data_IF_068942819452
#
_entry.id   IF_068942819452
#
_cell.length_a   1.000
_cell.length_b   1.000
_cell.length_c   1.000
_cell.angle_alpha   90.00
_cell.angle_beta   90.00
_cell.angle_gamma   90.00
#
_symmetry.space_group_name_H-M   'P 1'
#
loop_
_entity.id
_entity.type
_entity.pdbx_description
1 polymer ?
#
# COMPACT_ATOMS: atom_id res chain seq x y z
N UNK A 1 21.15 -37.63 0.47
CA UNK A 1 21.28 -36.02 0.10
C UNK A 1 20.00 -35.79 -0.23
N UNK A 2 19.22 -35.02 0.40
CA UNK A 2 18.27 -34.40 0.35
C UNK A 2 18.18 -33.37 -0.31
N UNK A 3 17.77 -34.00 -2.35
CA UNK A 3 17.50 -32.49 -2.71
C UNK A 3 17.07 -31.38 -2.22
N UNK A 4 16.99 -30.29 -1.63
CA UNK A 4 16.69 -28.83 -1.29
C UNK A 4 15.63 -28.99 -2.33
N UNK A 5 14.27 -29.16 -2.63
CA UNK A 5 13.38 -28.07 -3.41
C UNK A 5 12.86 -26.95 -3.21
N UNK A 6 14.32 -26.12 -3.23
CA UNK A 6 13.89 -24.44 -3.51
C UNK A 6 13.02 -24.20 -4.53
N UNK A 7 11.67 -24.51 -4.05
CA UNK A 7 10.73 -24.04 -5.24
C UNK A 7 9.53 -22.77 -4.80
N UNK A 8 9.50 -22.06 -5.88
CA UNK A 8 8.47 -21.31 -5.57
C UNK A 8 7.04 -22.07 -6.63
N UNK A 9 6.44 -22.21 -5.85
CA UNK A 9 5.17 -22.87 -6.45
C UNK A 9 3.97 -21.82 -6.76
N UNK A 10 3.23 -21.34 -7.94
CA UNK A 10 2.20 -20.24 -8.72
C UNK A 10 1.22 -21.28 -9.01
N UNK A 11 -0.16 -20.68 -8.44
CA UNK A 11 -1.50 -21.26 -9.52
C UNK A 11 -1.74 -19.62 -9.79
N UNK A 12 -1.91 -19.84 -11.21
CA UNK A 12 -2.45 -18.57 -11.67
C UNK A 12 -4.20 -19.03 -11.91
N UNK A 13 -5.29 -18.68 -11.17
CA UNK A 13 -6.10 -18.90 -11.62
C UNK A 13 -6.63 -18.04 -12.86
N UNK A 14 -7.32 -18.83 -13.50
CA UNK A 14 -8.03 -18.18 -15.11
C UNK A 14 -8.83 -17.50 -14.51
N UNK A 15 -8.44 -16.42 -16.27
CA UNK A 15 -9.41 -15.05 -16.03
C UNK A 15 -10.98 -15.55 -16.47
N UNK A 16 -11.45 -15.74 -14.81
CA UNK A 16 -13.07 -16.35 -14.48
C UNK A 16 -13.53 -14.92 -15.38
N UNK A 17 -14.86 -14.54 -15.94
CA UNK A 17 -15.59 -13.26 -15.52
C UNK A 17 -16.14 -13.37 -14.47
N UNK A 18 -16.23 -11.85 -13.80
CA UNK A 18 -16.83 -11.53 -12.82
C UNK A 18 -18.05 -11.87 -12.76
N UNK A 19 -18.43 -12.16 -11.05
CA UNK A 19 -19.70 -12.51 -10.64
C UNK A 19 -20.63 -11.83 -9.87
N UNK A 20 -22.14 -11.75 -10.08
CA UNK A 20 -22.81 -11.06 -9.19
C UNK A 20 -23.26 -12.08 -8.10
N UNK A 21 -22.87 -13.35 -7.97
CA UNK A 21 -23.10 -14.10 -7.26
C UNK A 21 -22.13 -15.23 -6.59
N UNK A 22 -21.79 -15.70 -5.70
CA UNK A 22 -20.27 -16.56 -5.43
C UNK A 22 -20.58 -17.83 -6.45
N UNK A 23 -19.43 -18.42 -7.03
CA UNK A 23 -19.37 -19.38 -8.29
C UNK A 23 -17.97 -20.52 -7.28
N UNK A 24 -19.04 -22.00 -7.44
CA UNK A 24 -17.59 -22.80 -7.67
C UNK A 24 -17.16 -22.44 -8.62
N UNK A 25 -15.56 -22.98 -8.16
CA UNK A 25 -14.57 -23.06 -9.73
C UNK A 25 -15.00 -24.70 -9.72
N UNK A 26 -15.93 -24.48 -10.58
CA UNK A 26 -16.16 -26.02 -11.57
C UNK A 26 -15.27 -26.13 -12.69
N UNK A 27 -14.32 -26.72 -13.13
CA UNK A 27 -13.19 -27.11 -13.77
C UNK A 27 -12.80 -26.08 -14.65
N UNK A 28 -12.04 -25.75 -13.66
CA UNK A 28 -10.89 -24.70 -14.37
C UNK A 28 -10.11 -25.28 -13.94
N UNK A 29 -8.88 -25.50 -14.78
CA UNK A 29 -7.71 -26.22 -15.00
C UNK A 29 -6.38 -25.39 -14.24
N UNK A 30 -6.74 -25.41 -12.22
CA UNK A 30 -5.85 -25.07 -12.35
C UNK A 30 -4.75 -25.86 -11.55
N UNK A 31 -3.49 -25.52 -12.06
CA UNK A 31 -2.32 -26.11 -12.29
C UNK A 31 -1.50 -25.64 -11.49
N UNK A 32 -0.71 -26.48 -10.50
CA UNK A 32 0.35 -25.29 -9.94
C UNK A 32 1.68 -26.09 -10.79
N UNK A 33 1.73 -24.67 -11.13
CA UNK A 33 3.67 -24.74 -11.58
C UNK A 33 4.41 -24.65 -10.74
N UNK A 34 5.68 -25.33 -10.93
CA UNK A 34 6.79 -24.96 -10.36
C UNK A 34 7.91 -24.15 -11.02
N UNK A 35 8.23 -23.54 -10.45
CA UNK A 35 9.03 -22.30 -10.97
C UNK A 35 10.38 -23.00 -11.98
N UNK A 36 10.43 -22.36 -12.90
CA UNK A 36 11.51 -22.56 -13.98
C UNK A 36 11.86 -21.63 -14.70
N UNK A 37 12.87 -21.78 -15.84
CA UNK A 37 12.60 -20.48 -16.66
C UNK A 37 11.88 -20.59 -17.83
N UNK A 38 10.56 -21.64 -18.12
CA UNK A 38 9.78 -21.86 -19.08
C UNK A 38 8.32 -20.96 -18.39
N UNK A 39 8.25 -21.04 -16.91
CA UNK A 39 7.16 -21.13 -16.17
C UNK A 39 7.10 -19.33 -15.64
N UNK A 40 8.48 -18.93 -14.86
CA UNK A 40 8.87 -17.83 -14.57
C UNK A 40 8.23 -16.50 -15.15
N UNK A 41 8.27 -16.30 -16.39
CA UNK A 41 7.51 -15.48 -17.26
C UNK A 41 6.06 -15.36 -16.92
N UNK A 42 5.04 -16.33 -16.69
CA UNK A 42 3.93 -15.82 -16.25
C UNK A 42 3.83 -15.76 -14.67
N UNK A 43 4.76 -15.39 -13.92
CA UNK A 43 4.48 -15.10 -12.35
C UNK A 43 4.12 -13.48 -11.86
N UNK A 44 3.32 -13.20 -11.31
CA UNK A 44 3.34 -11.84 -10.71
C UNK A 44 4.91 -11.56 -10.30
N UNK A 45 5.54 -10.98 -10.88
CA UNK A 45 7.02 -10.71 -10.49
C UNK A 45 7.15 -10.87 -8.60
N UNK A 46 6.28 -9.30 -8.42
CA UNK A 46 6.18 -8.92 -6.68
C UNK A 46 5.88 -9.94 -5.96
N UNK A 47 4.93 -11.28 -6.52
CA UNK A 47 4.45 -12.55 -5.70
C UNK A 47 5.68 -13.55 -5.56
N UNK A 48 6.71 -14.12 -6.96
CA UNK A 48 8.00 -14.13 -7.26
C UNK A 48 8.56 -14.13 -6.13
N UNK A 49 9.26 -12.67 -5.85
CA UNK A 49 10.48 -12.09 -4.64
C UNK A 49 10.07 -11.87 -3.78
N UNK A 50 8.88 -11.88 -3.29
CA UNK A 50 7.94 -12.24 -1.92
C UNK A 50 8.30 -13.56 -1.32
N UNK A 51 7.76 -14.74 -2.41
CA UNK A 51 7.93 -16.24 -2.02
C UNK A 51 9.41 -17.13 -1.96
N UNK A 52 10.31 -16.40 -2.82
CA UNK A 52 11.78 -16.63 -3.52
C UNK A 52 12.43 -16.25 -1.97
N UNK A 53 12.22 -14.81 -1.05
CA UNK A 53 12.77 -14.50 -0.51
C UNK A 53 12.63 -15.34 0.82
N UNK A 54 11.06 -15.39 0.70
CA UNK A 54 10.21 -16.27 2.26
C UNK A 54 11.14 -17.75 2.20
N UNK A 55 10.76 -18.46 1.27
CA UNK A 55 11.01 -19.79 1.21
C UNK A 55 12.99 -20.31 1.32
N UNK A 56 13.64 -19.55 0.98
CA UNK A 56 15.15 -19.03 1.01
C UNK A 56 15.74 -18.66 2.43
N UNK A 57 14.75 -17.77 3.44
CA UNK A 57 14.63 -18.14 4.58
C UNK A 57 14.52 -19.15 5.18
N UNK A 58 13.31 -19.16 5.02
CA UNK A 58 12.88 -20.80 5.98
C UNK A 58 12.74 -22.24 5.29
N UNK A 59 13.70 -21.78 4.30
CA UNK A 59 14.36 -23.23 3.59
C UNK A 59 13.25 -24.62 3.01
N UNK A 60 11.65 -24.05 2.92
CA UNK A 60 10.89 -24.62 2.46
C UNK A 60 9.97 -24.03 1.39
N UNK A 61 9.50 -24.66 0.47
CA UNK A 61 8.55 -24.74 -0.30
C UNK A 61 7.88 -23.45 -0.15
N UNK A 62 7.17 -22.30 -0.95
CA UNK A 62 6.56 -21.46 -0.84
C UNK A 62 5.38 -21.54 -2.02
N UNK A 63 3.93 -21.96 -1.63
CA UNK A 63 3.02 -21.49 -3.04
C UNK A 63 2.54 -20.55 -3.22
N UNK A 64 1.64 -19.86 -4.02
CA UNK A 64 1.53 -18.77 -4.67
C UNK A 64 0.10 -18.75 -5.15
N UNK A 65 -0.66 -18.42 -4.68
CA UNK A 65 -2.42 -17.87 -5.37
C UNK A 65 -2.31 -16.82 -6.11
N UNK A 66 -2.09 -16.55 -7.37
CA UNK A 66 -1.81 -15.17 -7.99
C UNK A 66 -4.15 -14.96 -7.73
N UNK A 67 -4.76 -14.18 -7.89
CA UNK A 67 -6.14 -13.77 -8.02
C UNK A 67 -6.12 -12.55 -8.50
N UNK A 68 -4.88 -11.71 -9.03
CA UNK A 68 -5.09 -10.36 -9.09
C UNK A 68 -5.86 -10.18 -10.66
N UNK A 69 -6.25 -8.99 -11.20
CA UNK A 69 -6.50 -8.65 -12.38
C UNK A 69 -6.75 -6.80 -12.24
N UNK A 70 -5.69 -7.14 -13.06
CA UNK A 70 -4.58 -5.68 -13.53
C UNK A 70 -5.95 -4.55 -13.90
N UNK A 71 -5.74 -3.28 -13.27
CA UNK A 71 -6.59 -1.53 -13.34
C UNK A 71 -8.08 -1.67 -13.08
N UNK A 72 -7.94 -2.48 -11.57
CA UNK A 72 -9.40 -2.57 -10.85
C UNK A 72 -9.53 -2.44 -9.71
N UNK A 73 -10.56 -1.26 -9.44
CA UNK A 73 -10.39 -0.62 -8.25
C UNK A 73 -11.03 -1.38 -6.96
N UNK A 74 -10.50 -1.43 -5.62
CA UNK A 74 -10.41 -2.36 -4.70
C UNK A 74 -12.02 -2.60 -4.39
N UNK A 75 -13.02 -2.07 -4.63
CA UNK A 75 -14.34 -2.33 -4.30
C UNK A 75 -14.59 -4.15 -4.84
N UNK A 76 -14.70 -4.29 -6.22
CA UNK A 76 -14.47 -5.61 -7.04
C UNK A 76 -14.25 -6.78 -5.61
N UNK A 77 -13.16 -6.31 -4.78
CA UNK A 77 -12.38 -7.45 -3.93
C UNK A 77 -13.19 -7.76 -2.73
N UNK A 78 -13.97 -6.86 -2.40
CA UNK A 78 -14.30 -6.91 -1.22
C UNK A 78 -16.03 -7.30 -1.22
N UNK A 79 -16.41 -8.39 -0.28
CA UNK A 79 -17.32 -8.72 -0.21
C UNK A 79 -18.55 -7.87 -0.06
N UNK A 80 -19.70 -7.90 -0.54
CA UNK A 80 -20.73 -7.31 -0.99
C UNK A 80 -21.49 -6.61 0.37
N UNK A 81 -21.39 -7.60 1.67
CA UNK A 81 -21.99 -7.13 2.47
C UNK A 81 -21.06 -6.26 3.76
N UNK A 82 -19.84 -6.32 3.27
CA UNK A 82 -18.71 -5.79 4.03
C UNK A 82 -18.53 -4.00 3.47
N UNK A 83 -19.60 -3.85 2.91
CA UNK A 83 -19.65 -2.57 2.70
C UNK A 83 -21.07 -1.52 3.74
N UNK A 84 -21.76 -2.64 4.29
CA UNK A 84 -22.95 -2.16 4.93
C UNK A 84 -22.25 -2.03 6.30
N UNK A 85 -21.34 -2.53 7.05
CA UNK A 85 -20.52 -3.01 8.19
C UNK A 85 -19.79 -1.33 8.80
N UNK A 86 -19.67 -0.15 7.63
CA UNK A 86 -18.80 0.66 7.98
C UNK A 86 -19.91 2.33 7.17
N UNK A 87 -19.86 3.30 8.23
CA UNK A 87 -20.71 4.22 7.95
C UNK A 87 -20.05 4.89 6.38
N UNK A 88 -18.92 4.87 6.22
CA UNK A 88 -18.41 5.59 5.39
C UNK A 88 -18.59 4.89 3.88
N UNK A 89 -18.70 3.86 4.04
CA UNK A 89 -18.84 2.79 2.91
C UNK A 89 -20.57 2.54 2.30
N UNK A 90 -21.43 3.17 3.30
CA UNK A 90 -22.98 2.89 3.42
C UNK A 90 -23.52 3.79 1.67
N UNK A 91 -22.93 4.60 1.31
CA UNK A 91 -23.56 4.96 -0.21
C UNK A 91 -23.53 4.69 -1.33
N UNK A 92 -21.70 2.91 -0.62
CA UNK A 92 -21.96 2.02 -2.26
C UNK A 92 -22.71 0.68 -1.56
N UNK A 93 -23.28 0.78 -0.28
CA UNK A 93 -24.03 -0.39 0.37
C UNK A 93 -25.00 -0.04 -0.48
N UNK A 94 -25.79 1.27 -0.76
CA UNK A 94 -27.39 1.35 -1.05
C UNK A 94 -27.12 1.06 -2.61
N UNK A 95 -26.24 1.85 -3.37
CA UNK A 95 -26.08 1.32 -4.70
C UNK A 95 -26.26 0.44 -5.08
N UNK A 96 -25.53 -0.71 -4.19
CA UNK A 96 -25.45 -2.51 -4.50
C UNK A 96 -26.96 -2.81 -4.04
N UNK A 97 -27.39 -2.58 -3.18
CA UNK A 97 -28.87 -2.85 -2.43
C UNK A 97 -29.73 -2.36 -3.95
N UNK A 98 -29.66 -0.84 -4.23
CA UNK A 98 -30.85 -0.94 -5.36
C UNK A 98 -30.67 -1.01 -6.58
N UNK A 99 -29.65 -1.75 -6.91
CA UNK A 99 -28.80 -2.50 -8.37
C UNK A 99 -28.65 -1.19 -9.30
N UNK A 100 -28.61 -0.19 -8.50
CA UNK A 100 -27.91 1.29 -9.29
C UNK A 100 -26.65 1.19 -10.04
N UNK A 101 -25.91 0.56 -9.39
CA UNK A 101 -24.27 0.57 -10.13
C UNK A 101 -24.25 0.56 -11.62
N UNK A 102 -25.15 0.14 -12.22
CA UNK A 102 -24.75 0.54 -13.95
C UNK A 102 -25.19 2.19 -13.88
N UNK A 103 -25.77 2.85 -13.31
CA UNK A 103 -25.90 4.32 -13.60
C UNK A 103 -25.18 5.17 -13.01
N UNK A 104 -23.76 4.88 -12.04
CA UNK A 104 -22.87 5.64 -11.45
C UNK A 104 -21.41 6.18 -12.42
N UNK A 105 -22.03 7.45 -12.54
CA UNK A 105 -21.06 8.92 -12.91
C UNK A 105 -20.42 8.98 -11.53
N UNK A 106 -19.99 10.08 -11.26
CA UNK A 106 -19.23 10.93 -10.06
C UNK A 106 -20.78 10.55 -8.87
N UNK A 107 -20.54 10.10 -7.90
CA UNK A 107 -21.77 10.27 -6.83
C UNK A 107 -21.37 11.18 -6.01
N UNK A 108 -22.26 12.17 -5.15
CA UNK A 108 -21.86 12.89 -4.40
C UNK A 108 -21.32 12.07 -3.42
N UNK A 109 -19.60 12.43 -2.68
CA UNK A 109 -19.02 11.40 -2.04
C UNK A 109 -18.27 10.85 -2.63
N UNK A 110 -17.79 11.10 -3.75
CA UNK A 110 -16.50 10.25 -4.17
C UNK A 110 -16.07 8.87 -4.34
N UNK A 111 -17.51 7.85 -4.94
CA UNK A 111 -17.34 6.93 -5.29
C UNK A 111 -17.00 6.55 -7.00
N UNK A 112 -16.87 6.39 -7.95
CA UNK A 112 -16.79 6.18 -8.95
C UNK A 112 -16.57 4.43 -8.99
N UNK A 113 -17.00 3.89 -10.00
CA UNK A 113 -17.53 2.67 -10.29
C UNK A 113 -17.69 2.64 -11.74
N UNK A 114 -15.90 2.22 -12.67
CA UNK A 114 -16.13 2.78 -13.88
C UNK A 114 -16.46 1.62 -15.08
N UNK A 115 -16.12 0.21 -14.37
CA UNK A 115 -16.80 -0.94 -15.46
C UNK A 115 -17.49 -1.56 -14.24
N UNK A 116 -18.07 -2.41 -14.88
CA UNK A 116 -18.93 -4.26 -14.47
C UNK A 116 -17.92 -5.30 -13.34
N UNK A 117 -16.22 -5.09 -13.80
CA UNK A 117 -15.51 -5.64 -13.01
C UNK A 117 -14.71 -5.19 -11.52
N UNK A 118 -15.19 -3.80 -11.63
CA UNK A 118 -15.13 -3.08 -10.69
C UNK A 118 -15.89 -2.73 -9.60
N UNK A 119 -17.42 -3.61 -10.14
CA UNK A 119 -18.42 -3.42 -9.44
C UNK A 119 -18.23 -4.29 -7.93
N UNK A 120 -18.60 -3.69 -6.81
CA UNK A 120 -18.61 -4.55 -5.27
C UNK A 120 -18.98 -6.00 -5.25
N UNK A 121 -18.15 -6.69 -5.29
CA UNK A 121 -17.98 -8.24 -4.81
C UNK A 121 -17.78 -8.70 -5.67
N UNK A 122 -17.66 -8.51 -7.32
CA UNK A 122 -17.83 -9.24 -8.40
C UNK A 122 -16.39 -10.50 -8.43
N UNK A 123 -15.62 -9.27 -8.20
CA UNK A 123 -13.82 -10.35 -8.49
C UNK A 123 -13.88 -11.06 -7.15
N UNK A 124 -14.14 -10.37 -5.75
CA UNK A 124 -14.34 -11.79 -4.69
C UNK A 124 -14.98 -12.68 -5.23
N UNK A 125 -16.37 -12.69 -5.48
CA UNK A 125 -16.97 -14.08 -5.80
C UNK A 125 -16.63 -14.52 -6.42
N UNK A 126 -16.03 -14.55 -7.79
CA UNK A 126 -15.17 -15.10 -8.88
C UNK A 126 -14.10 -15.58 -8.16
N UNK A 127 -13.18 -15.00 -7.84
CA UNK A 127 -11.57 -15.16 -7.60
C UNK A 127 -11.04 -15.49 -6.76
N UNK A 128 -11.96 -15.20 -5.18
CA UNK A 128 -11.84 -15.18 -3.93
C UNK A 128 -12.00 -16.01 -3.18
N UNK A 129 -13.53 -15.91 -3.07
CA UNK A 129 -14.36 -16.88 -2.74
C UNK A 129 -14.20 -18.30 -2.99
N UNK A 130 -13.72 -18.69 -4.00
CA UNK A 130 -13.70 -20.12 -4.42
C UNK A 130 -12.77 -20.58 -4.01
N UNK A 131 -11.53 -19.85 -3.53
CA UNK A 131 -10.06 -20.17 -3.35
C UNK A 131 -9.73 -20.63 -1.43
N UNK A 132 -11.25 -19.88 -0.65
CA UNK A 132 -11.74 -20.12 0.24
C UNK A 132 -11.53 -21.07 1.36
N UNK A 133 -11.74 -22.40 0.47
CA UNK A 133 -11.55 -23.48 0.95
C UNK A 133 -9.79 -23.72 1.71
N UNK A 134 -8.93 -23.41 0.63
CA UNK A 134 -7.87 -23.90 0.72
C UNK A 134 -6.80 -22.79 2.25
N UNK A 135 -6.17 -23.29 3.07
CA UNK A 135 -5.48 -23.17 3.82
C UNK A 135 -4.44 -21.97 3.33
N UNK A 136 -4.23 -20.92 3.64
CA UNK A 136 -3.46 -19.82 3.69
C UNK A 136 -2.73 -19.23 4.81
N UNK A 137 -1.37 -19.32 4.55
CA UNK A 137 -0.76 -18.78 5.44
C UNK A 137 -0.66 -16.89 5.60
N UNK A 138 -0.95 -15.89 4.30
CA UNK A 138 -1.53 -15.11 4.68
C UNK A 138 -2.00 -14.28 2.88
N UNK A 139 -2.09 -12.89 3.05
CA UNK A 139 -2.70 -12.48 1.67
C UNK A 139 -1.61 -11.37 1.76
N UNK A 140 -0.91 -11.08 0.19
CA UNK A 140 -0.03 -10.05 -0.07
C UNK A 140 -0.66 -9.07 -1.31
N UNK A 141 -0.89 -7.48 -1.20
CA UNK A 141 -1.49 -6.57 -1.97
C UNK A 141 -0.84 -5.62 -2.69
N UNK A 142 -1.50 -5.79 -4.06
CA UNK A 142 -1.08 -4.31 -4.32
C UNK A 142 -1.84 -3.76 -5.29
N UNK A 143 -2.27 -2.90 -4.83
CA UNK A 143 -3.84 -2.22 -5.84
C UNK A 143 -3.50 -0.50 -4.54
N UNK A 144 -4.75 0.51 -5.77
CA UNK A 144 -4.64 1.49 -4.86
C UNK A 144 -4.95 2.59 -6.19
N UNK A 145 -4.33 2.26 -7.34
CA UNK A 145 -4.10 3.35 -8.80
C UNK A 145 -5.42 4.00 -9.23
N UNK A 146 -6.52 2.46 -8.90
CA UNK A 146 -7.60 2.98 -9.82
C UNK A 146 -8.67 3.59 -8.61
N UNK A 147 -8.19 3.76 -7.68
CA UNK A 147 -8.60 4.31 -6.46
C UNK A 147 -7.97 5.93 -6.06
N UNK A 148 -7.21 5.90 -6.86
CA UNK A 148 -6.44 7.35 -6.85
C UNK A 148 -6.67 8.55 -8.35
N UNK A 149 -7.30 7.77 -8.61
CA UNK A 149 -7.59 8.51 -10.07
C UNK A 149 -8.96 9.52 -10.43
N UNK A 150 -8.65 10.04 -11.41
CA UNK A 150 -9.56 11.21 -12.29
C UNK A 150 -11.03 10.69 -11.58
N UNK A 151 -11.46 11.71 -10.73
CA UNK A 151 -13.22 11.39 -10.12
C UNK A 151 -13.04 9.95 -8.89
N UNK A 152 -11.94 9.44 -8.65
CA UNK A 152 -12.43 8.66 -7.21
C UNK A 152 -11.86 9.74 -5.84
N UNK A 153 -12.42 9.49 -4.74
CA UNK A 153 -12.47 9.97 -3.89
C UNK A 153 -11.30 8.89 -2.78
N UNK A 154 -9.97 9.46 -2.69
CA UNK A 154 -9.45 8.35 -1.81
C UNK A 154 -9.71 8.39 -0.67
N UNK A 155 -10.20 9.42 -0.27
CA UNK A 155 -9.96 9.76 1.96
C UNK A 155 -11.10 8.32 2.22
N UNK A 156 -11.76 7.60 1.83
CA UNK A 156 -12.16 6.60 2.10
C UNK A 156 -11.34 4.63 1.91
N UNK A 157 -10.35 5.25 1.26
CA UNK A 157 -9.52 4.26 0.85
C UNK A 157 -9.26 3.06 1.81
N UNK A 158 -8.83 3.69 3.52
CA UNK A 158 -8.67 2.77 4.55
C UNK A 158 -10.00 2.16 4.99
N UNK A 159 -11.06 2.66 4.60
CA UNK A 159 -12.19 1.77 5.51
C UNK A 159 -12.63 0.92 4.24
N UNK A 160 -12.10 0.93 3.20
CA UNK A 160 -12.35 0.01 1.94
C UNK A 160 -11.04 -1.01 2.24
N UNK A 161 -10.11 -0.64 2.63
CA UNK A 161 -8.99 -1.66 3.21
C UNK A 161 -9.10 -2.48 4.34
N UNK A 162 -9.93 -1.59 5.74
CA UNK A 162 -10.94 -2.44 6.52
C UNK A 162 -11.57 -3.72 5.84
N UNK A 163 -12.80 -3.22 5.14
CA UNK A 163 -13.71 -4.14 4.61
C UNK A 163 -13.01 -5.33 4.13
N UNK A 164 -11.99 -5.32 3.50
CA UNK A 164 -10.97 -5.99 2.35
C UNK A 164 -10.77 -7.01 3.16
N UNK A 165 -9.92 -6.34 4.35
CA UNK A 165 -8.97 -7.65 5.11
C UNK A 165 -10.41 -8.22 6.09
N UNK A 166 -11.02 -7.90 6.53
CA UNK A 166 -12.36 -8.72 7.35
C UNK A 166 -13.04 -9.26 6.68
N UNK A 167 -13.58 -8.88 5.70
CA UNK A 167 -14.39 -9.57 4.29
C UNK A 167 -13.28 -11.37 4.09
N UNK A 168 -11.76 -10.93 3.90
CA UNK A 168 -11.14 -11.74 3.61
C UNK A 168 -10.92 -12.75 5.04
N UNK A 169 -10.81 -12.24 5.81
CA UNK A 169 -10.73 -13.07 7.25
C UNK A 169 -11.87 -14.05 7.65
N UNK A 170 -13.01 -13.50 7.24
CA UNK A 170 -14.05 -13.84 7.57
C UNK A 170 -14.39 -15.54 6.39
N UNK A 171 -14.20 -15.33 4.96
CA UNK A 171 -14.26 -16.34 4.24
C UNK A 171 -13.10 -17.10 4.59
N UNK A 172 -12.02 -16.89 4.64
CA UNK A 172 -11.16 -17.88 4.89
C UNK A 172 -10.87 -18.61 6.12
N UNK A 173 -12.07 -18.29 7.12
CA UNK A 173 -12.77 -18.38 8.37
C UNK A 173 -11.03 -18.45 9.13
N UNK A 174 -10.08 -17.24 9.38
CA UNK A 174 -9.07 -17.06 10.03
C UNK A 174 -8.63 -15.54 10.36
N UNK A 175 -9.60 -15.41 11.61
CA UNK A 175 -9.66 -13.92 11.72
C UNK A 175 -8.15 -13.34 12.07
N UNK A 176 -7.32 -13.71 12.18
CA UNK A 176 -5.89 -13.31 12.72
C UNK A 176 -5.33 -13.80 11.10
N UNK A 177 -6.07 -13.57 9.93
CA UNK A 177 -5.27 -14.18 8.66
C UNK A 177 -4.02 -12.81 8.48
N UNK A 178 -2.98 -12.78 8.29
CA UNK A 178 -2.45 -11.77 8.22
C UNK A 178 -1.81 -10.96 6.80
N UNK A 179 -2.04 -9.78 6.52
CA UNK A 179 -2.57 -8.83 5.15
C UNK A 179 -1.13 -7.82 5.29
N UNK A 180 -0.45 -8.52 3.78
CA UNK A 180 0.42 -7.46 3.71
C UNK A 180 0.25 -6.78 2.62
N UNK A 181 0.43 -5.38 2.18
CA UNK A 181 0.39 -4.44 1.01
C UNK A 181 1.45 -3.76 0.99
N UNK A 182 1.63 -2.82 -0.62
CA UNK A 182 2.42 -1.88 -1.10
C UNK A 182 2.00 -1.00 -1.10
N UNK A 183 2.41 0.21 -0.55
CA UNK A 183 1.92 1.81 -0.24
C UNK A 183 2.41 1.79 -2.10
N UNK A 184 1.36 2.84 -2.39
CA UNK A 184 1.77 3.12 -4.08
C UNK A 184 2.96 4.31 -4.17
N UNK A 185 3.67 4.00 -4.91
CA UNK A 185 5.33 4.65 -5.44
C UNK A 185 4.99 5.82 -5.80
N UNK A 186 5.91 6.84 -6.53
CA UNK A 186 5.96 8.04 -6.89
C UNK A 186 5.36 7.95 -8.39
N UNK A 187 4.69 9.10 -8.86
CA UNK A 187 4.14 8.81 -9.69
C UNK A 187 3.50 10.55 -10.22
N UNK A 188 3.68 10.99 -10.97
CA UNK A 188 2.94 12.20 -11.77
C UNK A 188 2.84 13.51 -10.57
N UNK A 189 3.42 14.46 -10.44
CA UNK A 189 3.48 15.35 -9.80
C UNK A 189 1.87 16.05 -9.37
N UNK A 190 0.90 16.32 -10.21
CA UNK A 190 -0.14 16.99 -9.89
C UNK A 190 -1.23 15.36 -9.73
N UNK A 191 -0.73 14.37 -9.14
CA UNK A 191 -2.04 13.45 -8.58
C UNK A 191 -1.92 13.67 -7.20
N UNK A 192 -3.18 14.31 -6.54
CA UNK A 192 -3.38 14.87 -5.46
C UNK A 192 -4.20 13.36 -4.61
N UNK A 193 -5.19 12.79 -5.81
CA UNK A 193 -5.72 11.58 -4.99
C UNK A 193 -4.47 10.73 -4.75
N UNK A 194 -3.75 10.55 -5.59
CA UNK A 194 -2.23 9.96 -5.56
C UNK A 194 -1.51 9.99 -3.76
N UNK A 195 -1.24 11.16 -3.62
CA UNK A 195 -1.23 11.88 -2.18
C UNK A 195 -1.40 11.21 -0.74
N UNK A 196 -2.57 11.48 -1.26
CA UNK A 196 -3.81 11.15 -0.21
C UNK A 196 -4.18 9.52 -0.11
N UNK A 197 -4.30 8.77 -1.13
CA UNK A 197 -4.24 7.49 -1.36
C UNK A 197 -3.12 6.73 -0.51
N UNK A 198 -1.88 7.30 -0.39
CA UNK A 198 -0.99 6.73 0.50
C UNK A 198 -0.51 6.97 1.40
N UNK A 199 -1.32 7.99 2.17
CA UNK A 199 -1.54 8.20 3.74
C UNK A 199 -2.84 7.32 4.09
N UNK A 200 -4.10 7.14 3.26
CA UNK A 200 -4.58 6.15 3.45
C UNK A 200 -4.48 4.80 3.74
N UNK A 201 -3.29 4.30 2.94
CA UNK A 201 -2.27 2.98 2.65
C UNK A 201 -1.64 3.23 4.59
N UNK A 202 -0.95 3.63 4.89
CA UNK A 202 -0.05 4.31 6.21
C UNK A 202 -1.32 3.62 6.96
N UNK A 203 -2.80 4.63 7.16
CA UNK A 203 -3.64 4.78 8.43
C UNK A 203 -4.37 3.37 8.20
N UNK A 204 -4.11 2.33 7.31
CA UNK A 204 -4.80 1.17 7.32
C UNK A 204 -3.90 0.12 7.95
N UNK A 205 -2.66 0.33 8.34
CA UNK A 205 -1.59 -0.21 9.30
C UNK A 205 -2.09 -0.37 10.40
N UNK A 206 -3.05 0.77 11.25
CA UNK A 206 -4.00 0.22 12.52
C UNK A 206 -4.76 -0.86 12.96
N UNK A 207 -4.86 -1.89 11.43
CA UNK A 207 -5.59 -2.99 11.28
C UNK A 207 -4.48 -4.30 11.81
N UNK A 208 -5.11 -5.29 13.02
CA UNK A 208 -3.73 -5.80 13.65
C UNK A 208 -3.44 -6.86 12.42
N UNK A 209 -2.16 -7.47 12.53
CA UNK A 209 -1.71 -8.64 11.54
C UNK A 209 -1.23 -8.04 10.06
N UNK A 210 -1.31 -6.36 9.94
CA UNK A 210 -1.01 -6.08 8.36
C UNK A 210 0.19 -5.35 8.69
N UNK A 211 1.01 -5.22 7.26
CA UNK A 211 2.26 -4.90 7.25
C UNK A 211 1.84 -4.25 5.62
N UNK A 212 3.18 -3.13 5.41
CA UNK A 212 3.11 -2.24 4.49
C UNK A 212 4.53 -1.64 4.04
N UNK A 213 4.62 -2.52 2.44
CA UNK A 213 5.86 -2.55 2.03
C UNK A 213 6.06 -0.59 1.41
N UNK A 214 6.85 0.14 1.77
CA UNK A 214 6.95 1.51 1.36
C UNK A 214 7.78 1.30 0.22
N UNK A 215 6.98 2.78 -1.03
CA UNK A 215 7.58 2.08 -2.41
C UNK A 215 8.49 3.50 -2.93
N UNK A 216 7.96 4.66 -2.44
CA UNK A 216 8.53 6.04 -2.52
C UNK A 216 9.64 6.26 -3.27
N UNK A 217 10.48 5.42 -2.96
CA UNK A 217 12.33 5.73 -3.78
C UNK A 217 12.45 4.61 -4.53
N UNK A 218 11.01 4.17 -5.00
CA UNK A 218 11.03 3.25 -6.44
C UNK A 218 10.59 4.12 -7.42
N UNK A 219 11.53 5.37 -7.77
CA UNK A 219 10.64 6.22 -8.95
C UNK A 219 11.21 5.71 -10.25
N UNK A 220 9.84 5.57 -11.17
CA UNK A 220 9.93 5.08 -12.43
C UNK A 220 8.88 6.27 -13.30
N UNK A 221 9.26 6.32 -14.65
CA UNK A 221 8.59 7.31 -15.41
C UNK A 221 7.01 6.52 -15.70
N UNK A 222 6.85 5.13 -15.50
CA UNK A 222 5.49 4.58 -15.66
C UNK A 222 4.93 4.09 -14.03
N UNK A 223 3.65 4.10 -14.33
CA UNK A 223 2.92 3.60 -12.83
C UNK A 223 3.04 2.64 -12.42
N UNK A 224 3.82 1.59 -12.76
CA UNK A 224 4.25 0.30 -12.21
C UNK A 224 6.18 0.34 -12.00
N UNK A 225 6.45 0.67 -11.68
CA UNK A 225 7.90 0.56 -11.06
C UNK A 225 8.76 -0.71 -11.63
N UNK A 226 9.12 -0.68 -13.08
CA UNK A 226 10.09 -2.12 -12.80
C UNK A 226 11.07 -2.56 -11.73
N UNK A 227 11.25 -2.28 -10.48
CA UNK A 227 12.03 -2.94 -9.55
C UNK A 227 10.99 -3.22 -8.88
N UNK A 228 10.69 -4.47 -8.91
CA UNK A 228 9.64 -5.28 -8.62
C UNK A 228 10.77 -6.68 -7.09
N UNK A 229 11.96 -6.14 -7.32
CA UNK A 229 12.67 -7.38 -6.42
C UNK A 229 12.55 -6.14 -5.04
N UNK A 230 12.43 -5.64 -5.23
CA UNK A 230 12.56 -4.68 -3.82
C UNK A 230 11.27 -4.71 -3.35
N UNK A 231 10.29 -4.57 -4.43
CA UNK A 231 8.90 -4.36 -3.49
C UNK A 231 8.53 -5.61 -3.15
N UNK A 232 8.89 -6.60 -3.69
CA UNK A 232 8.55 -8.40 -3.01
C UNK A 232 9.14 -8.76 -2.14
N UNK A 233 10.32 -8.17 -2.26
CA UNK A 233 11.88 -8.16 -0.87
C UNK A 233 11.00 -7.73 0.53
N UNK A 234 10.78 -6.41 0.72
CA UNK A 234 10.11 -5.53 0.94
C UNK A 234 9.09 -6.04 2.16
N UNK A 235 8.04 -6.49 0.86
CA UNK A 235 6.92 -7.57 1.63
C UNK A 235 7.18 -8.52 2.68
N UNK A 236 8.21 -9.59 2.13
CA UNK A 236 8.56 -10.71 2.68
C UNK A 236 9.06 -10.43 3.84
N UNK A 237 9.65 -9.32 4.15
CA UNK A 237 10.16 -8.79 5.60
C UNK A 237 9.43 -8.72 6.90
N UNK A 238 7.70 -8.32 6.81
CA UNK A 238 6.44 -9.01 7.41
C UNK A 238 6.25 -9.94 8.15
N UNK A 239 6.12 -11.00 7.18
CA UNK A 239 6.00 -12.09 7.34
C UNK A 239 7.02 -13.19 8.19
N UNK A 240 8.05 -12.54 7.80
CA UNK A 240 9.70 -13.02 8.28
C UNK A 240 9.64 -12.86 9.57
N UNK A 241 9.37 -11.26 10.34
CA UNK A 241 9.75 -10.81 11.28
C UNK A 241 7.91 -10.81 12.22
N UNK A 242 6.94 -11.10 11.72
CA UNK A 242 5.65 -11.31 12.88
C UNK A 242 5.35 -12.76 12.65
N UNK A 243 5.68 -13.67 11.60
CA UNK A 243 5.16 -14.53 11.60
C UNK A 243 6.08 -15.84 12.05
N UNK A 244 7.10 -15.77 11.41
CA UNK A 244 8.25 -17.03 11.07
C UNK A 244 9.34 -16.69 11.96
N UNK A 245 8.96 -16.11 13.59
CA UNK A 245 10.18 -16.39 14.42
C UNK A 245 11.01 -15.22 14.30
N UNK A 246 11.18 -14.32 13.53
CA UNK A 246 12.37 -13.70 13.06
C UNK A 246 11.87 -11.96 13.83
N UNK A 247 11.47 -12.02 15.14
CA UNK A 247 11.36 -10.65 15.23
C UNK A 247 12.00 -9.56 16.09
N UNK A 248 13.44 -9.77 16.00
CA UNK A 248 14.53 -9.03 15.74
C UNK A 248 14.72 -8.62 14.29
N UNK A 249 14.20 -8.72 13.19
CA UNK A 249 14.54 -8.18 11.74
C UNK A 249 13.44 -7.20 12.13
N UNK A 250 14.17 -5.79 11.40
CA UNK A 250 13.42 -5.20 11.14
C UNK A 250 12.33 -5.27 9.46
N UNK A 251 11.34 -4.88 10.03
CA UNK A 251 10.04 -5.43 8.85
C UNK A 251 9.44 -4.15 8.09
N UNK A 252 9.81 -3.04 8.33
CA UNK A 252 9.85 -1.81 7.55
C UNK A 252 10.67 -0.41 7.75
N UNK A 253 10.37 0.44 6.90
CA UNK A 253 11.30 1.83 7.36
C UNK A 253 10.54 3.08 8.18
N UNK A 254 10.96 4.15 8.60
CA UNK A 254 10.51 4.75 9.48
C UNK A 254 8.82 5.36 9.39
N UNK A 255 8.25 5.02 9.96
CA UNK A 255 6.14 5.44 9.74
C UNK A 255 6.52 6.30 10.98
N UNK A 256 5.40 7.55 10.08
CA UNK A 256 5.18 8.68 11.31
C UNK A 256 4.26 8.17 12.58
N UNK A 257 5.01 8.14 13.73
CA UNK A 257 4.22 8.08 15.12
C UNK A 257 3.72 9.37 15.51
N UNK A 258 4.59 10.42 15.85
CA UNK A 258 3.88 11.75 16.44
C UNK A 258 4.43 12.69 15.92
N UNK A 259 4.52 14.22 15.93
CA UNK A 259 4.77 15.46 15.83
C UNK A 259 4.32 16.35 17.11
N UNK A 260 5.55 16.73 17.43
CA UNK A 260 5.33 18.29 18.55
C UNK A 260 5.60 19.04 18.44
N UNK A 261 5.28 20.36 18.63
CA UNK A 261 5.45 21.96 18.15
C UNK A 261 6.79 22.41 19.29
N UNK A 262 7.78 22.54 19.09
CA UNK A 262 8.72 23.41 20.49
C UNK A 262 9.22 24.79 19.40
N UNK A 263 8.66 25.69 20.07
CA UNK A 263 8.78 26.70 20.09
C UNK A 263 8.33 26.98 18.45
N UNK A 264 9.38 27.37 17.65
CA UNK A 264 9.24 27.42 16.06
C UNK A 264 9.84 25.97 14.72
N UNK A 265 9.62 25.17 15.76
CA UNK A 265 10.08 24.01 15.18
C UNK A 265 9.21 22.62 15.40
N UNK A 266 9.12 22.01 14.87
CA UNK A 266 8.57 20.44 14.65
C UNK A 266 9.19 19.27 15.16
N UNK A 267 9.08 18.78 16.52
CA UNK A 267 9.85 17.45 16.76
C UNK A 267 8.86 16.21 16.34
N UNK A 268 9.56 15.54 14.97
CA UNK A 268 8.84 14.22 14.88
C UNK A 268 9.48 12.62 15.26
N UNK A 269 8.45 11.99 15.69
CA UNK A 269 8.84 10.75 15.94
C UNK A 269 8.57 9.44 15.21
N UNK A 270 8.84 8.77 14.76
CA UNK A 270 9.15 7.47 14.31
C UNK A 270 8.67 5.81 14.91
N UNK A 271 8.07 5.50 14.59
CA UNK A 271 8.38 4.03 14.74
C UNK A 271 8.89 3.16 13.66
N UNK A 272 9.69 2.06 13.83
CA UNK A 272 10.07 1.30 13.50
C UNK A 272 11.55 1.69 12.97
N UNK A 273 12.09 2.14 13.81
CA UNK A 273 13.55 2.85 13.34
C UNK A 273 15.33 1.87 12.67
N UNK A 274 14.85 0.66 13.39
CA UNK A 274 15.89 -0.22 12.37
C UNK A 274 17.46 0.13 12.97
N UNK A 275 17.75 0.57 14.15
CA UNK A 275 18.99 0.76 14.32
C UNK A 275 19.67 2.25 14.20
N UNK A 276 18.18 3.48 14.10
CA UNK A 276 18.26 4.65 13.82
C UNK A 276 17.77 5.06 12.67
N UNK A 277 17.82 6.31 12.23
CA UNK A 277 17.55 7.42 11.03
C UNK A 277 18.96 7.33 10.27
N UNK A 278 18.93 7.57 9.38
CA UNK A 278 20.03 7.89 8.50
C UNK A 278 19.65 8.72 6.93
N UNK A 279 20.36 9.78 6.50
CA UNK A 279 20.09 10.23 5.36
C UNK A 279 20.57 9.36 4.43
N UNK A 280 20.31 9.15 3.14
CA UNK A 280 20.41 7.86 2.43
C UNK A 280 19.94 8.08 0.48
N UNK A 281 20.42 7.65 -0.24
CA UNK A 281 19.96 7.37 -1.77
C UNK A 281 19.90 6.30 -2.18
N UNK A 282 19.22 5.73 -3.28
CA UNK A 282 19.18 4.56 -3.59
C UNK A 282 18.81 4.65 -5.38
N UNK A 283 19.50 4.06 -6.28
CA UNK A 283 19.41 4.19 -7.50
C UNK A 283 19.20 2.69 -8.43
N UNK A 284 17.82 3.16 -8.61
CA UNK A 284 17.72 2.11 -9.55
C UNK A 284 17.42 0.78 -8.22
N UNK A 285 17.56 -0.52 -8.99
CA UNK A 285 17.93 -1.36 -8.32
C UNK A 285 19.39 -2.00 -7.45
N UNK A 286 19.76 -0.70 -7.30
CA UNK A 286 21.18 -1.11 -6.51
C UNK A 286 21.32 -0.50 -5.11
N UNK A 287 22.17 -0.96 -4.12
CA UNK A 287 21.69 -0.71 -2.90
C UNK A 287 21.61 0.40 -2.30
N UNK A 288 20.62 0.44 -1.21
CA UNK A 288 20.55 2.27 -0.50
C UNK A 288 22.18 2.17 -0.19
N UNK A 289 22.36 3.60 0.16
CA UNK A 289 23.93 4.06 0.23
C UNK A 289 23.40 5.22 1.05
N UNK A 290 24.37 5.70 2.41
CA UNK A 290 24.03 6.80 3.13
C UNK A 290 25.04 7.62 2.56
N UNK A 291 24.38 8.83 2.79
CA UNK A 291 24.80 10.25 2.33
C UNK A 291 24.61 11.69 3.46
N UNK A 292 25.68 11.33 4.58
CA UNK A 292 25.10 11.96 5.59
C UNK A 292 25.28 13.61 5.04
N UNK A 293 26.31 14.28 4.01
CA UNK A 293 26.36 14.95 3.97
C UNK A 293 25.82 15.50 2.99
N UNK A 294 24.53 15.18 2.97
CA UNK A 294 23.16 15.31 2.04
C UNK A 294 22.07 16.03 2.86
N UNK A 295 21.27 17.36 3.10
CA UNK A 295 20.44 17.34 3.47
C UNK A 295 19.20 16.70 3.62
N UNK A 296 18.32 16.66 4.34
CA UNK A 296 16.76 15.53 4.64
C UNK A 296 16.29 16.97 3.54
N UNK A 297 14.96 15.78 2.62
CA UNK A 297 14.72 16.24 1.47
C UNK A 297 12.92 16.39 1.54
N UNK A 298 12.44 17.10 1.01
CA UNK A 298 10.76 17.21 1.00
C UNK A 298 10.52 17.13 2.27
N UNK A 299 10.71 18.04 3.14
CA UNK A 299 10.11 17.78 4.06
C UNK A 299 9.25 19.99 4.48
N UNK A 300 7.91 19.49 4.64
CA UNK A 300 7.18 21.02 4.46
C UNK A 300 6.79 21.23 5.88
N UNK A 301 6.29 22.57 6.45
CA UNK A 301 5.43 23.35 7.81
C UNK A 301 4.67 23.71 7.05
N UNK A 302 3.51 23.69 8.00
CA UNK A 302 2.34 24.95 8.02
C UNK A 302 1.64 25.23 9.37
N UNK A 303 1.72 26.66 9.00
CA UNK A 303 0.98 27.52 9.87
C UNK A 303 -0.63 27.20 10.24
N UNK A 304 -1.56 27.89 11.04
CA UNK A 304 -2.97 28.22 10.93
C UNK A 304 -3.49 28.27 9.67
N UNK A 305 -2.97 28.85 8.88
CA UNK A 305 -3.40 28.90 7.61
C UNK A 305 -3.28 27.77 6.76
N UNK A 306 -3.02 26.83 6.89
CA UNK A 306 -2.70 26.24 6.69
C UNK A 306 -1.61 25.57 4.87
N UNK A 307 -1.22 26.84 4.74
CA UNK A 307 -0.29 27.01 3.72
C UNK A 307 1.15 26.36 4.18
N UNK A 308 1.78 25.29 2.92
CA UNK A 308 2.25 24.54 3.21
C UNK A 308 3.83 25.27 2.46
N UNK A 309 5.17 25.26 3.57
CA UNK A 309 6.30 25.87 3.20
C UNK A 309 7.51 24.99 3.93
N UNK A 310 8.37 25.15 2.51
CA UNK A 310 9.76 24.21 2.43
C UNK A 310 10.33 24.13 3.87
N UNK A 311 10.54 23.18 4.22
CA UNK A 311 11.53 23.46 5.74
C UNK A 311 12.75 22.60 5.76
N UNK A 312 13.70 23.19 6.25
CA UNK A 312 14.85 22.30 6.44
C UNK A 312 14.34 21.03 8.11
N UNK A 313 15.45 20.33 7.87
CA UNK A 313 14.81 19.04 8.65
C UNK A 313 16.52 17.94 8.68
N UNK A 314 16.85 17.94 10.48
CA UNK A 314 18.26 17.25 10.80
C UNK A 314 17.22 16.02 11.90
N UNK A 315 18.52 15.24 11.54
CA UNK A 315 17.85 14.05 12.51
C UNK A 315 19.35 14.30 13.52
N UNK A 316 18.00 14.65 14.67
CA UNK A 316 18.54 14.57 16.32
C UNK A 316 18.33 13.12 16.78
N UNK A 317 19.47 12.32 16.78
CA UNK A 317 18.94 10.73 17.55
C UNK A 317 18.00 10.03 16.76
N UNK A 318 17.06 9.93 17.56
CA UNK A 318 15.72 8.87 16.73
C UNK A 318 15.10 9.72 16.28
N UNK A 319 14.64 11.02 16.30
CA UNK A 319 13.49 12.17 15.88
C UNK A 319 14.29 12.95 14.59
N UNK A 320 13.09 13.70 13.97
CA UNK A 320 13.48 14.47 12.88
C UNK A 320 13.25 16.08 13.47
N UNK A 321 14.30 16.95 13.56
CA UNK A 321 13.78 18.10 13.91
C UNK A 321 13.53 19.41 12.26
N UNK A 322 12.12 19.87 12.18
CA UNK A 322 11.67 20.72 11.41
C UNK A 322 11.64 22.02 11.47
N UNK A 323 12.29 22.94 10.84
CA UNK A 323 11.62 24.25 10.56
C UNK A 323 11.89 24.90 9.41
N UNK A 324 10.80 25.96 9.25
CA UNK A 324 11.26 27.00 8.28
C UNK A 324 11.04 28.45 8.53
N UNK A 325 11.52 29.62 8.13
CA UNK A 325 11.97 30.73 8.58
C UNK A 325 10.64 31.45 7.91
N UNK A 326 9.99 30.84 6.74
CA UNK A 326 8.27 31.13 6.58
C UNK A 326 7.15 31.19 7.69
N UNK A 327 7.49 30.14 8.85
CA UNK A 327 6.44 29.44 9.43
C UNK A 327 6.97 29.86 10.55
N UNK A 328 6.53 30.77 11.63
CA UNK A 328 6.97 30.83 12.90
C UNK A 328 6.02 30.67 14.01
N UNK A 329 4.94 29.93 13.80
CA UNK A 329 4.17 29.42 14.53
C UNK A 329 4.14 27.83 13.80
N UNK A 330 4.67 26.68 14.10
CA UNK A 330 4.16 25.58 13.22
C UNK A 330 2.57 25.16 14.08
N UNK A 331 1.73 24.31 12.89
CA UNK A 331 0.66 23.42 13.11
C UNK A 331 0.99 21.99 13.11
N UNK A 332 1.04 21.85 11.87
CA UNK A 332 1.50 20.74 10.79
C UNK A 332 2.60 20.64 10.51
N UNK A 333 3.19 19.02 10.29
CA UNK A 333 4.12 19.20 9.57
C UNK A 333 3.70 17.37 8.34
N UNK A 334 4.54 17.97 7.45
CA UNK A 334 3.91 16.74 6.16
C UNK A 334 6.03 16.39 5.45
N UNK A 335 5.91 14.96 5.30
CA UNK A 335 7.53 14.38 4.40
C UNK A 335 6.30 13.93 3.15
N UNK A 336 7.53 14.15 1.81
CA UNK A 336 7.15 13.34 0.79
C UNK A 336 6.09 13.08 0.10
N UNK A 337 5.44 14.43 0.67
CA UNK A 337 3.68 14.55 0.03
C UNK A 337 3.66 15.23 -1.20
N UNK A 338 4.55 14.90 -2.32
CA UNK A 338 4.27 14.81 -3.20
C UNK A 338 4.26 13.78 -4.49
N UNK A 339 3.68 14.51 -5.42
CA UNK A 339 2.61 12.69 -6.47
C UNK A 339 4.27 11.79 -6.53
N UNK A 340 5.15 12.67 -7.19
CA UNK A 340 6.58 12.21 -7.59
C UNK A 340 7.65 12.69 -6.89
N UNK A 341 7.92 12.44 -5.55
CA UNK A 341 8.71 13.16 -5.09
C UNK A 341 10.63 12.79 -5.41
N UNK A 342 11.17 13.15 -5.61
CA UNK A 342 12.38 13.21 -6.40
C UNK A 342 13.02 12.86 -5.53
N UNK A 343 14.18 11.74 -5.16
CA UNK A 343 14.96 11.39 -4.18
C UNK A 343 14.33 11.32 -2.97
N UNK A 344 13.15 10.94 -2.23
CA UNK A 344 13.35 11.01 -1.07
C UNK A 344 14.14 10.00 -0.22
N UNK A 345 14.99 11.20 0.88
CA UNK A 345 15.81 10.26 1.20
C UNK A 345 15.97 10.28 2.77
N UNK A 346 14.92 10.09 3.52
CA UNK A 346 14.95 9.50 5.14
C UNK A 346 14.75 7.76 5.16
N UNK A 347 15.89 7.62 5.63
CA UNK A 347 15.74 5.89 5.76
C UNK A 347 16.03 5.58 7.49
N UNK A 348 15.82 4.39 6.93
CA UNK A 348 16.20 3.40 8.84
C UNK A 348 17.54 2.92 8.55
N UNK A 349 18.45 2.52 9.32
CA UNK A 349 19.75 1.91 8.88
C UNK A 349 19.55 0.83 8.79
N UNK A 350 18.68 0.00 8.76
CA UNK A 350 18.59 -1.22 7.42
C UNK A 350 17.98 -0.88 6.17
N UNK A 351 17.70 -0.12 5.78
CA UNK A 351 18.05 0.48 4.23
C UNK A 351 16.47 0.37 3.55
N UNK A 352 15.78 0.88 4.52
CA UNK A 352 14.50 0.51 4.45
C UNK A 352 13.66 1.98 4.67
N UNK A 353 13.18 2.97 3.20
CA UNK A 353 12.85 4.01 3.02
C UNK A 353 11.45 4.51 4.12
N UNK A 354 11.23 5.76 4.56
CA UNK A 354 10.31 6.58 5.17
C UNK A 354 8.85 6.70 4.71
N UNK A 355 7.83 6.01 5.07
CA UNK A 355 6.90 6.00 4.63
C UNK A 355 6.47 7.73 4.78
N UNK A 356 5.68 8.50 2.85
CA UNK A 356 5.32 9.53 3.67
C UNK A 356 4.09 9.80 4.62
N UNK A 357 3.91 10.86 4.89
CA UNK A 357 2.89 11.54 5.86
C UNK A 357 2.90 12.20 5.91
N UNK A 358 1.34 13.20 6.38
CA UNK A 358 1.07 14.17 7.20
C UNK A 358 0.17 14.20 8.56
N UNK A 359 0.85 15.14 8.90
CA UNK A 359 0.46 15.09 11.04
C UNK A 359 -1.08 15.64 10.83
N UNK A 360 -1.37 16.19 9.80
CA UNK A 360 -3.00 17.20 10.06
C UNK A 360 -3.80 16.36 8.58
N UNK A 361 -4.44 15.57 9.04
CA UNK A 361 -5.39 15.22 7.32
C UNK A 361 -6.13 16.23 6.96
N UNK A 362 -6.38 16.99 7.69
CA UNK A 362 -7.31 17.86 7.43
C UNK A 362 -6.86 19.64 6.20
N UNK A 363 -5.03 19.28 6.43
CA UNK A 363 -4.11 20.49 5.56
C UNK A 363 -3.45 19.28 4.05
N UNK A 364 -4.27 17.97 4.33
CA UNK A 364 -3.39 16.92 3.15
C UNK A 364 -4.34 17.36 2.02
N UNK A 365 -4.08 17.81 0.69
CA UNK A 365 -4.58 18.13 -0.85
C UNK A 365 -5.51 17.23 -0.96
N UNK A 366 -6.49 17.44 -1.63
CA UNK A 366 -6.75 15.91 -2.44
C UNK A 366 -7.87 16.89 -3.28
N UNK A 367 -7.86 16.29 -4.53
CA UNK A 367 -9.19 17.09 -5.56
C UNK A 367 -9.79 15.41 -6.22
N UNK A 368 -11.11 15.56 -6.57
CA UNK A 368 -11.87 14.81 -7.19
C UNK A 368 -11.53 15.07 -8.61
N UNK A 369 -11.62 16.50 -9.08
CA UNK A 369 -10.85 16.73 -10.54
C UNK A 369 -10.18 18.06 -10.13
N UNK A 370 -9.14 17.78 -11.46
CA UNK A 370 -8.01 17.96 -11.38
C UNK A 370 -8.13 19.34 -12.92
N UNK A 371 -9.58 19.07 -12.76
CA UNK A 371 -9.40 20.30 -13.90
C UNK A 371 -9.80 21.27 -13.49
N UNK A 372 -10.57 21.43 -12.59
CA UNK A 372 -11.15 22.73 -11.65
C UNK A 372 -10.14 23.69 -10.94
N UNK A 373 -8.81 23.19 -11.48
CA UNK A 373 -7.42 24.57 -10.97
C UNK A 373 -8.10 25.16 -9.37
N UNK A 374 -8.51 24.65 -8.51
CA UNK A 374 -9.14 25.37 -7.30
C UNK A 374 -7.93 24.32 -6.15
N UNK A 375 -7.51 25.06 -5.56
CA UNK A 375 -7.17 24.59 -4.58
C UNK A 375 -7.99 24.68 -3.35
N UNK A 376 -8.75 23.53 -2.69
CA UNK A 376 -9.42 23.71 -1.68
C UNK A 376 -8.74 22.66 -0.79
#
# INVERSE_FOLDING_TARGET
RSSLVTGVQTCALPICPDSPSLRDIKRHEIAWSVDSQSTRPGYSAVAFFFARKVANHLGVPVGVIESSWGGKPIEGFIPSEEFETREALRPIAELVRNNKLKEVGALEGGVIIRNTAGMPGRIFNSRIAPVAPYAVAGAIWYQGESNAGKGEDPRNYRFKMQALVTGWRKVFRNPKLPFYFVQLPSYRDEAFGWIRLREEQRLSLSLPQTGMAVTIDLYDTDIHPANKIDVGERLALWPLSQQYGHSQRVCGGPLFKSAKVEGETMRIQFDFLGGGLMVATKEGAGPVTETPATDLQHFEIAGADAVWHPATAEIESEEVVVQSPSVSRPVAVRYACHGAPQNPNLYNRAGLPASPFCSNLAFLPWSVDPVSGGTR
#
